data_IF_988490436906
#
_entry.id   IF_988490436906
#
_cell.length_a   1.000
_cell.length_b   1.000
_cell.length_c   1.000
_cell.angle_alpha   90.00
_cell.angle_beta   90.00
_cell.angle_gamma   90.00
#
_symmetry.space_group_name_H-M   'P 1'
#
loop_
_entity.id
_entity.type
_entity.pdbx_description
1 polymer ?
#
# COMPACT_ATOMS: atom_id res chain seq x y z
N UNK A 1 -11.92 -31.74 -5.82
CA UNK A 1 -12.21 -30.37 -5.31
C UNK A 1 -11.35 -29.84 -4.10
N UNK A 2 -11.63 -30.78 -3.02
CA UNK A 2 -10.61 -30.14 -1.39
C UNK A 2 -9.26 -29.74 -2.14
N UNK A 3 -8.42 -30.40 -2.98
CA UNK A 3 -7.31 -29.85 -3.28
C UNK A 3 -7.21 -28.61 -3.84
N UNK A 4 -7.97 -28.36 -5.05
CA UNK A 4 -8.39 -26.92 -5.76
C UNK A 4 -8.68 -25.69 -4.56
N UNK A 5 -9.21 -26.28 -3.74
CA UNK A 5 -9.72 -24.79 -2.71
C UNK A 5 -8.64 -25.05 -1.59
N UNK A 6 -7.96 -25.48 -1.40
CA UNK A 6 -6.73 -25.62 -0.85
C UNK A 6 -5.91 -24.70 -1.20
N UNK A 7 -5.35 -24.42 -2.75
CA UNK A 7 -4.36 -23.95 -3.42
C UNK A 7 -5.23 -22.56 -3.12
N UNK A 8 -6.24 -22.32 -3.75
CA UNK A 8 -6.56 -21.07 -3.78
C UNK A 8 -6.54 -20.22 -2.19
N UNK A 9 -6.80 -21.12 -1.05
CA UNK A 9 -7.07 -20.74 -0.14
C UNK A 9 -5.05 -20.14 0.31
N UNK A 10 -4.57 -21.25 0.02
CA UNK A 10 -2.89 -20.66 0.17
C UNK A 10 -2.54 -19.70 -0.41
N UNK A 11 -3.20 -19.37 -1.82
CA UNK A 11 -3.07 -18.03 -2.66
C UNK A 11 -3.00 -16.62 -1.98
N UNK A 12 -4.29 -16.95 -1.80
CA UNK A 12 -4.97 -15.77 -0.74
C UNK A 12 -4.60 -15.52 0.24
N UNK A 13 -3.92 -16.49 1.17
CA UNK A 13 -3.23 -16.64 2.31
C UNK A 13 -1.81 -16.04 2.67
N UNK A 14 -1.25 -16.37 1.25
CA UNK A 14 0.30 -15.88 0.93
C UNK A 14 0.54 -14.71 1.33
N UNK A 15 -0.62 -13.76 0.48
CA UNK A 15 -0.40 -12.65 0.23
C UNK A 15 0.73 -11.79 -0.64
N UNK A 16 1.41 -12.90 -1.66
CA UNK A 16 2.15 -12.96 -2.56
C UNK A 16 1.49 -12.34 -3.91
N UNK A 17 0.13 -12.38 -4.25
CA UNK A 17 -0.51 -11.48 -4.96
C UNK A 17 -0.77 -10.35 -4.89
N UNK A 18 -0.53 -9.44 -3.58
CA UNK A 18 -0.48 -8.21 -3.50
C UNK A 18 0.75 -7.73 -3.99
N UNK A 19 1.90 -8.17 -3.49
CA UNK A 19 3.39 -8.06 -4.24
C UNK A 19 3.67 -7.81 -5.22
N UNK A 20 3.09 -9.04 -6.08
CA UNK A 20 2.68 -9.21 -7.47
C UNK A 20 2.06 -7.97 -8.42
N UNK A 21 1.21 -7.53 -7.65
CA UNK A 21 0.32 -6.24 -8.00
C UNK A 21 1.42 -5.55 -8.17
N UNK A 22 1.77 -4.84 -7.08
CA UNK A 22 2.68 -3.67 -6.92
C UNK A 22 3.75 -3.90 -7.64
N UNK A 23 4.51 -5.10 -7.91
CA UNK A 23 5.52 -4.98 -9.22
C UNK A 23 4.91 -4.49 -10.38
N UNK A 24 3.90 -5.32 -10.93
CA UNK A 24 3.13 -4.85 -12.10
C UNK A 24 2.92 -3.41 -12.34
N UNK A 25 2.44 -2.64 -11.03
CA UNK A 25 2.42 -1.19 -10.74
C UNK A 25 3.63 -0.63 -11.26
N UNK A 26 4.55 -0.97 -10.83
CA UNK A 26 6.28 -0.40 -10.99
C UNK A 26 6.60 -0.77 -12.30
N UNK A 27 6.38 -1.92 -12.54
CA UNK A 27 6.54 -2.46 -14.39
C UNK A 27 6.14 -1.58 -15.57
N UNK A 28 4.78 -1.57 -14.91
CA UNK A 28 4.12 -0.32 -16.13
C UNK A 28 4.56 0.96 -15.49
N UNK A 29 4.41 1.46 -14.67
CA UNK A 29 5.29 2.65 -14.33
C UNK A 29 6.98 3.32 -15.19
N UNK A 30 7.60 1.89 -15.41
CA UNK A 30 8.79 2.06 -16.00
C UNK A 30 8.73 1.82 -17.37
N UNK A 31 7.48 1.44 -17.76
CA UNK A 31 7.36 1.90 -19.17
C UNK A 31 6.84 2.93 -19.51
N UNK A 32 5.80 3.16 -18.66
CA UNK A 32 4.93 4.73 -18.84
C UNK A 32 6.34 5.67 -19.42
N UNK A 33 7.09 6.15 -18.29
CA UNK A 33 8.31 7.17 -18.25
C UNK A 33 9.83 6.25 -19.15
N UNK A 34 9.36 5.42 -20.02
CA UNK A 34 10.40 5.11 -20.65
C UNK A 34 11.67 4.63 -19.79
N UNK A 35 11.42 4.22 -18.61
CA UNK A 35 12.93 3.58 -18.20
C UNK A 35 12.92 2.26 -17.73
N UNK A 36 14.19 2.06 -17.72
CA UNK A 36 14.55 0.53 -17.56
C UNK A 36 14.30 -0.06 -15.87
N UNK A 37 13.75 -1.32 -15.98
CA UNK A 37 13.26 -1.31 -13.97
C UNK A 37 14.93 -1.72 -14.12
N UNK A 38 15.34 -1.98 -12.71
CA UNK A 38 16.64 -2.53 -12.01
C UNK A 38 16.25 -3.85 -11.25
N UNK A 39 16.10 -4.94 -11.32
CA UNK A 39 15.97 -6.11 -10.90
C UNK A 39 16.13 -5.94 -9.07
N UNK A 40 16.75 -4.96 -8.93
CA UNK A 40 16.53 -4.48 -7.51
C UNK A 40 15.89 -4.08 -6.76
N UNK A 41 15.01 -2.87 -7.64
CA UNK A 41 13.97 -2.74 -7.21
C UNK A 41 12.65 -3.31 -6.97
N UNK A 42 12.97 -4.06 -8.49
CA UNK A 42 11.36 -4.61 -8.27
C UNK A 42 11.52 -5.61 -7.05
N UNK A 43 12.62 -6.29 -6.84
CA UNK A 43 12.95 -7.44 -5.67
C UNK A 43 12.47 -6.93 -4.06
N UNK A 44 12.82 -5.50 -4.02
CA UNK A 44 13.08 -4.60 -2.80
C UNK A 44 11.28 -3.98 -2.75
N UNK A 45 10.64 -3.68 -4.13
CA UNK A 45 9.23 -3.31 -3.80
C UNK A 45 8.11 -4.88 -3.82
N UNK A 46 8.73 -5.68 -4.23
CA UNK A 46 8.34 -7.04 -4.01
C UNK A 46 8.25 -7.79 -2.52
N UNK A 47 9.49 -7.91 -1.80
CA UNK A 47 9.86 -8.35 -0.63
C UNK A 47 9.49 -7.14 0.25
N UNK A 48 9.36 -5.73 0.19
CA UNK A 48 8.84 -4.81 1.20
C UNK A 48 7.46 -5.02 1.08
N UNK A 49 6.45 -5.15 0.00
CA UNK A 49 5.13 -5.24 0.62
C UNK A 49 5.10 -7.05 0.93
N UNK A 50 5.42 -7.40 0.22
CA UNK A 50 4.72 -9.23 0.80
C UNK A 50 4.96 -9.41 2.46
N UNK A 51 6.39 -8.54 2.66
CA UNK A 51 6.79 -8.14 4.16
C UNK A 51 6.02 -7.40 4.91
N UNK A 52 5.49 -6.35 4.25
CA UNK A 52 4.55 -5.33 4.99
C UNK A 52 3.30 -6.11 5.47
N UNK A 53 2.83 -6.80 4.74
CA UNK A 53 1.35 -7.34 4.37
C UNK A 53 0.84 -8.76 5.12
N UNK A 54 1.87 -9.42 4.98
CA UNK A 54 2.32 -10.42 6.22
C UNK A 54 2.62 -10.40 7.33
N UNK A 55 3.62 -9.50 7.59
CA UNK A 55 3.46 -8.28 9.09
C UNK A 55 2.18 -8.08 9.50
N UNK A 56 0.80 -7.18 9.05
CA UNK A 56 -0.33 -6.79 9.12
C UNK A 56 -1.10 -7.63 9.37
N UNK A 57 -0.98 -9.04 9.16
CA UNK A 57 -1.68 -10.18 9.39
C UNK A 57 -1.12 -11.11 10.91
N UNK A 58 -0.15 -10.99 11.02
CA UNK A 58 0.36 -11.33 12.15
C UNK A 58 0.92 -10.72 13.40
N UNK A 59 0.61 -9.37 12.93
CA UNK A 59 0.19 -8.24 14.08
C UNK A 59 -1.70 -7.67 14.28
N UNK A 60 -1.89 -8.71 15.00
CA UNK A 60 -3.24 -8.22 15.58
C UNK A 60 -2.67 -7.67 16.98
N UNK A 61 -3.64 -6.71 17.06
CA UNK A 61 -3.77 -5.77 18.35
C UNK A 61 -2.53 -6.19 19.42
N UNK A 62 -1.89 -5.28 19.57
CA UNK A 62 -0.70 -6.21 20.39
C UNK A 62 -1.16 -5.24 21.91
N UNK A 63 -2.37 -6.58 22.28
CA UNK A 63 -2.33 -6.63 23.73
C UNK A 63 -1.40 -7.34 24.35
N UNK A 64 -1.04 -6.60 25.55
CA UNK A 64 0.44 -7.34 26.17
C UNK A 64 0.51 -8.86 26.35
N UNK A 65 -0.44 -9.69 26.56
CA UNK A 65 -0.81 -10.53 27.20
C UNK A 65 -1.17 -11.87 26.03
N UNK A 66 -0.04 -12.33 25.32
CA UNK A 66 -0.47 -13.96 24.80
C UNK A 66 1.19 -13.98 24.24
N UNK A 67 1.53 -15.56 24.36
CA UNK A 67 2.99 -16.15 24.61
C UNK A 67 3.56 -16.25 22.95
N UNK A 68 2.63 -15.89 22.09
CA UNK A 68 3.93 -15.64 20.64
C UNK A 68 4.56 -14.62 20.05
N UNK A 69 5.33 -13.84 21.73
CA UNK A 69 6.32 -12.85 21.10
C UNK A 69 7.70 -13.02 20.67
N UNK A 70 8.10 -14.40 20.66
CA UNK A 70 9.34 -14.78 20.05
C UNK A 70 9.09 -15.05 18.54
N UNK A 71 8.33 -15.64 18.54
CA UNK A 71 7.84 -16.08 16.87
C UNK A 71 7.47 -14.04 15.50
N UNK A 72 6.76 -13.85 16.34
CA UNK A 72 6.73 -12.19 15.98
C UNK A 72 7.98 -11.59 15.85
N UNK A 73 8.96 -11.51 16.68
CA UNK A 73 10.30 -10.84 16.65
C UNK A 73 11.21 -11.36 15.77
N UNK A 74 11.40 -12.45 15.34
CA UNK A 74 12.01 -13.42 14.46
C UNK A 74 11.63 -13.16 13.29
N UNK A 75 9.83 -13.17 12.65
CA UNK A 75 10.11 -12.67 11.32
C UNK A 75 10.00 -11.65 11.19
N UNK A 76 9.85 -10.43 11.79
CA UNK A 76 9.93 -8.92 11.89
C UNK A 76 11.51 -8.40 11.28
N UNK A 77 11.99 -9.25 12.44
CA UNK A 77 13.85 -9.66 12.51
C UNK A 77 14.21 -10.43 11.16
N UNK A 78 13.79 -11.40 10.59
CA UNK A 78 13.59 -11.86 9.37
C UNK A 78 13.83 -10.34 7.98
N UNK A 79 12.58 -9.47 7.81
CA UNK A 79 12.16 -8.72 7.25
C UNK A 79 12.76 -7.73 6.82
N UNK A 80 13.43 -7.62 8.53
CA UNK A 80 14.43 -6.08 8.62
C UNK A 80 15.45 -6.48 8.06
N UNK A 81 16.21 -8.00 8.25
CA UNK A 81 17.33 -8.27 7.72
C UNK A 81 17.39 -8.16 6.15
N UNK A 82 16.56 -9.07 5.47
CA UNK A 82 16.32 -8.98 4.17
C UNK A 82 16.36 -7.58 3.19
N UNK A 83 15.18 -6.61 4.46
CA UNK A 83 15.70 -5.16 3.92
C UNK A 83 16.95 -4.57 4.16
N UNK A 84 17.62 -5.06 4.89
CA UNK A 84 18.86 -4.61 5.26
C UNK A 84 20.17 -5.09 4.55
N UNK A 85 20.07 -6.29 3.98
CA UNK A 85 20.75 -6.78 3.30
C UNK A 85 20.35 -6.41 2.00
N UNK A 86 19.23 -6.62 1.30
CA UNK A 86 19.13 -5.96 -0.06
C UNK A 86 19.30 -3.90 -0.41
N UNK A 87 18.93 -3.48 0.58
CA UNK A 87 19.99 -2.11 0.84
C UNK A 87 20.99 -2.36 0.72
N UNK A 88 22.18 -3.08 1.46
CA UNK A 88 23.18 -2.94 1.80
C UNK A 88 24.05 -3.85 0.01
N UNK A 89 23.20 -4.25 -0.51
CA UNK A 89 24.07 -4.71 -2.43
C UNK A 89 23.92 -3.31 -3.11
N UNK A 90 23.46 -2.48 -2.55
CA UNK A 90 22.93 -1.26 -2.99
C UNK A 90 24.28 0.23 -3.09
N UNK A 91 25.13 -0.36 -2.62
CA UNK A 91 26.26 1.20 -2.46
C UNK A 91 26.19 2.15 -3.55
N UNK A 92 25.99 2.19 -4.14
CA UNK A 92 25.97 2.85 -5.67
C UNK A 92 24.53 3.44 -5.98
N UNK A 93 23.59 3.17 -5.48
CA UNK A 93 22.19 3.74 -5.79
C UNK A 93 22.13 5.25 -4.74
N UNK A 94 20.78 6.23 -5.54
CA UNK A 94 21.23 7.51 -4.92
C UNK A 94 20.32 7.20 -3.25
N UNK A 95 21.38 7.89 -2.65
CA UNK A 95 20.57 7.73 -1.15
C UNK A 95 19.01 8.18 -0.56
N UNK A 96 18.59 9.37 -1.99
CA UNK A 96 17.42 9.62 -1.71
C UNK A 96 16.42 8.34 -2.23
N UNK A 97 16.48 7.42 -2.80
CA UNK A 97 15.58 6.28 -2.75
C UNK A 97 15.28 5.53 -1.65
N UNK A 98 16.09 5.16 -1.03
CA UNK A 98 15.99 4.79 0.35
C UNK A 98 15.25 5.58 1.75
N UNK A 99 15.52 7.10 1.33
CA UNK A 99 14.42 7.67 1.95
C UNK A 99 13.16 7.61 2.31
N UNK A 100 12.67 8.04 0.41
CA UNK A 100 11.41 7.73 -0.03
C UNK A 100 10.71 6.62 0.51
N UNK A 101 11.43 5.48 0.40
CA UNK A 101 11.32 4.00 0.67
C UNK A 101 10.41 3.53 2.23
N UNK A 102 11.67 4.64 3.21
CA UNK A 102 11.58 4.16 4.40
C UNK A 102 10.18 5.25 4.82
N UNK A 103 10.21 6.24 4.51
CA UNK A 103 9.19 7.17 4.57
C UNK A 103 7.34 7.11 3.96
N UNK A 104 7.49 6.25 2.90
CA UNK A 104 6.64 5.80 2.76
C UNK A 104 5.77 4.18 2.71
N UNK A 105 6.67 3.44 3.33
CA UNK A 105 7.05 2.12 3.96
C UNK A 105 6.14 2.32 5.26
N UNK A 106 7.22 3.39 6.20
CA UNK A 106 7.16 3.29 7.62
C UNK A 106 5.31 3.77 7.85
N UNK A 107 4.53 4.46 7.15
CA UNK A 107 2.97 4.95 7.63
C UNK A 107 2.36 3.44 7.30
N UNK A 108 2.47 2.69 6.88
CA UNK A 108 2.21 1.55 6.47
C UNK A 108 2.57 0.21 6.89
N UNK A 109 3.78 0.29 8.28
CA UNK A 109 3.95 -0.45 8.76
C UNK A 109 3.29 -0.01 10.21
N UNK A 110 3.80 1.27 10.93
CA UNK A 110 3.42 2.29 11.73
C UNK A 110 1.52 2.01 11.39
N UNK A 111 0.41 1.86 10.54
CA UNK A 111 -0.68 1.45 10.68
C UNK A 111 -1.06 0.08 11.03
N UNK A 112 0.14 -0.71 11.48
CA UNK A 112 -0.43 -1.99 11.88
C UNK A 112 0.08 -2.24 12.97
N UNK A 113 0.16 -1.32 14.07
CA UNK A 113 0.59 -1.47 15.28
C UNK A 113 -0.76 -0.28 15.73
N UNK A 114 -1.68 -0.92 16.84
CA UNK A 114 -2.06 -0.88 17.71
C UNK A 114 -1.80 -0.81 19.43
N UNK A 115 -1.45 -0.14 19.47
CA UNK A 115 -1.24 0.30 21.30
C UNK A 115 -2.37 0.26 22.61
N UNK A 116 -2.59 -0.93 23.01
CA UNK A 116 -3.87 -0.81 24.37
C UNK A 116 -2.63 -0.57 25.30
N UNK A 117 -2.76 0.89 25.86
CA UNK A 117 -2.27 0.67 27.50
C UNK A 117 -3.52 0.87 28.55
N UNK A 118 -3.39 0.25 29.20
CA UNK A 118 -4.25 -0.08 30.70
C UNK A 118 -5.70 0.83 31.19
N UNK A 119 -5.69 2.06 30.61
CA UNK A 119 -5.99 3.09 30.82
C UNK A 119 -6.37 3.99 29.51
N UNK A 120 -6.03 3.99 28.24
CA UNK A 120 -5.75 4.62 27.11
C UNK A 120 -5.88 3.58 26.16
N UNK A 121 -6.48 4.00 25.26
CA UNK A 121 -6.35 3.37 23.55
C UNK A 121 -6.22 4.58 22.99
N UNK A 122 -5.09 4.25 22.46
CA UNK A 122 -4.39 5.17 21.54
C UNK A 122 -5.10 4.47 20.33
N UNK A 123 -6.16 5.16 19.66
CA UNK A 123 -5.86 5.06 18.44
C UNK A 123 -5.39 5.10 17.01
N UNK A 124 -4.80 3.63 16.91
CA UNK A 124 -4.32 3.45 15.85
C UNK A 124 -5.14 4.55 14.40
N UNK A 125 -3.72 4.77 13.84
CA UNK A 125 -3.93 5.51 12.23
C UNK A 125 -4.89 4.94 11.42
N UNK A 126 -5.29 3.05 11.63
CA UNK A 126 -6.46 2.36 11.13
C UNK A 126 -7.80 2.83 11.17
N UNK A 127 -7.97 3.44 12.61
CA UNK A 127 -9.12 3.92 13.38
C UNK A 127 -9.49 5.00 13.36
N UNK A 128 -8.49 6.15 12.65
CA UNK A 128 -8.99 7.55 12.03
C UNK A 128 -10.00 7.16 10.35
N UNK A 129 -11.36 7.58 10.42
CA UNK A 129 -12.25 7.20 9.16
C UNK A 129 -11.15 7.89 8.39
N UNK A 130 -11.56 7.57 7.13
CA UNK A 130 -10.72 8.55 5.67
C UNK A 130 -9.50 8.21 5.46
N UNK A 131 -8.52 8.29 6.64
CA UNK A 131 -7.67 8.73 6.38
C UNK A 131 -6.56 7.28 5.89
N UNK A 132 -7.22 6.00 6.18
CA UNK A 132 -7.14 4.66 5.93
C UNK A 132 -7.23 4.71 4.43
N UNK A 133 -7.76 5.12 3.49
CA UNK A 133 -8.43 5.17 1.88
C UNK A 133 -6.70 5.69 1.38
N UNK A 134 -7.00 7.34 2.12
CA UNK A 134 -5.85 8.43 1.89
C UNK A 134 -3.99 7.57 2.05
N UNK A 135 -3.75 6.87 3.23
CA UNK A 135 -2.57 6.28 2.73
C UNK A 135 -2.38 5.03 2.33
N UNK A 136 -3.59 4.75 2.23
CA UNK A 136 -3.27 3.01 0.87
C UNK A 136 -3.27 4.02 -0.28
N UNK A 137 -3.97 5.20 -0.96
CA UNK A 137 -3.91 5.31 -2.20
C UNK A 137 -2.14 5.77 -2.54
N UNK A 138 -1.77 6.56 -0.99
CA UNK A 138 -0.25 7.26 -1.35
C UNK A 138 1.02 6.89 -1.35
N UNK A 139 0.97 5.54 -0.65
CA UNK A 139 1.70 4.26 -0.77
C UNK A 139 1.51 3.66 -2.29
N UNK A 140 0.77 3.44 -2.72
CA UNK A 140 0.78 3.00 -3.88
C UNK A 140 0.96 3.90 -5.26
N UNK A 141 0.46 5.21 -4.95
CA UNK A 141 1.27 6.09 -6.29
C UNK A 141 3.14 6.17 -6.03
N UNK A 142 3.11 6.16 -4.29
CA UNK A 142 4.37 6.48 -4.38
C UNK A 142 5.27 5.11 -5.30
N UNK A 143 4.81 4.01 -5.20
CA UNK A 143 5.22 2.59 -5.73
C UNK A 143 5.28 3.03 -7.33
N UNK A 144 4.14 3.85 -8.08
CA UNK A 144 3.94 4.22 -9.09
C UNK A 144 4.43 5.04 -9.87
N UNK A 145 5.42 6.17 -8.72
CA UNK A 145 6.55 6.83 -9.20
C UNK A 145 7.87 7.20 -8.59
N UNK A 146 7.86 5.54 -7.89
CA UNK A 146 9.60 5.00 -8.21
C UNK A 146 10.85 5.81 -9.31
N UNK A 147 10.14 5.02 -10.71
CA UNK A 147 11.04 5.25 -11.65
C UNK A 147 11.43 6.98 -11.84
N UNK A 148 10.25 8.02 -11.22
CA UNK A 148 10.49 9.23 -11.22
C UNK A 148 11.04 9.43 -10.62
N UNK A 149 11.54 9.00 -9.46
CA UNK A 149 12.08 9.31 -8.27
C UNK A 149 13.80 8.98 -8.66
N UNK A 150 13.63 7.62 -8.78
CA UNK A 150 15.33 7.33 -9.63
C UNK A 150 16.18 8.25 -10.48
N UNK A 151 15.05 8.74 -11.33
CA UNK A 151 15.47 9.74 -12.64
C UNK A 151 15.66 11.09 -11.88
N UNK A 152 15.41 11.20 -11.16
CA UNK A 152 14.96 12.62 -10.34
C UNK A 152 14.40 13.51 -11.38
N UNK A 153 13.61 12.97 -12.15
CA UNK A 153 12.33 13.72 -13.05
C UNK A 153 11.27 13.88 -12.40
N UNK A 154 11.26 15.26 -12.53
CA UNK A 154 9.75 16.16 -11.82
C UNK A 154 9.37 16.91 -12.61
N UNK A 155 8.72 16.49 -13.64
CA UNK A 155 7.63 17.53 -14.59
C UNK A 155 5.87 17.32 -14.54
N UNK A 156 5.40 18.36 -14.79
CA UNK A 156 4.16 17.80 -15.62
C UNK A 156 3.43 16.63 -15.66
N UNK A 157 4.00 15.65 -16.20
CA UNK A 157 3.87 14.04 -16.76
C UNK A 157 3.60 13.51 -15.60
N UNK A 158 5.07 13.62 -15.14
CA UNK A 158 4.92 12.76 -12.96
C UNK A 158 3.83 12.99 -12.27
N UNK A 159 3.43 14.27 -11.83
CA UNK A 159 2.39 15.12 -11.73
C UNK A 159 0.60 14.69 -12.11
N UNK A 160 0.87 14.30 -13.49
CA UNK A 160 -0.88 14.07 -13.65
C UNK A 160 -0.65 12.26 -13.59
N UNK A 161 0.31 11.91 -13.97
CA UNK A 161 0.35 10.44 -13.69
C UNK A 161 -0.03 10.13 -11.97
N UNK A 162 0.65 10.79 -11.04
CA UNK A 162 0.18 10.67 -10.07
C UNK A 162 -0.98 10.88 -9.19
N UNK A 163 -1.21 11.88 -9.93
CA UNK A 163 -2.46 12.52 -9.77
C UNK A 163 -3.87 11.44 -10.24
N UNK A 164 -3.51 11.00 -11.50
CA UNK A 164 -4.57 9.75 -12.13
C UNK A 164 -4.65 8.75 -10.98
N UNK A 165 -3.22 8.14 -10.66
CA UNK A 165 -3.09 7.09 -9.90
C UNK A 165 -3.65 7.32 -8.59
N UNK A 166 -3.21 8.61 -8.09
CA UNK A 166 -4.42 8.60 -6.45
C UNK A 166 -5.56 8.34 -6.78
N UNK A 167 -6.58 9.06 -7.88
CA UNK A 167 -7.78 9.26 -7.95
C UNK A 167 -8.34 8.03 -8.18
N UNK A 168 -7.92 7.34 -9.30
CA UNK A 168 -8.08 6.01 -9.45
C UNK A 168 -8.20 4.73 -8.52
N UNK A 169 -7.04 4.84 -7.69
CA UNK A 169 -7.14 3.98 -6.66
C UNK A 169 -8.60 4.48 -5.74
N UNK A 170 -8.73 5.75 -5.18
CA UNK A 170 -9.56 6.17 -4.20
C UNK A 170 -10.49 5.42 -4.62
N UNK A 171 -10.89 5.59 -6.21
CA UNK A 171 -12.29 4.82 -6.97
C UNK A 171 -12.68 3.48 -6.73
N UNK A 172 -11.73 2.66 -6.91
CA UNK A 172 -11.63 1.39 -7.03
C UNK A 172 -11.36 0.83 -5.45
N UNK A 173 -11.17 1.48 -4.15
CA UNK A 173 -11.37 1.39 -2.67
C UNK A 173 -12.65 1.69 -2.69
N UNK A 174 -13.30 2.45 -2.91
CA UNK A 174 -14.51 2.81 -2.02
C UNK A 174 -15.99 1.52 -2.95
N UNK A 175 -15.96 1.10 -3.55
CA UNK A 175 -16.95 -0.12 -3.86
C UNK A 175 -16.03 -1.20 -2.91
N UNK A 176 -15.33 -1.29 -2.33
CA UNK A 176 -15.17 -2.40 -1.17
C UNK A 176 -15.88 -1.77 0.32
N UNK A 177 -15.29 -0.71 0.45
CA UNK A 177 -15.41 -0.20 1.75
C UNK A 177 -17.05 -0.04 1.60
N UNK A 178 -17.70 0.24 0.55
CA UNK A 178 -19.69 0.17 0.69
C UNK A 178 -19.79 -1.32 0.64
N UNK A 179 -19.20 -2.09 -0.02
CA UNK A 179 -19.72 -3.92 0.40
C UNK A 179 -19.28 -4.56 1.58
N UNK A 180 -17.93 -3.87 2.46
CA UNK A 180 -17.75 -4.50 3.53
C UNK A 180 -18.74 -3.48 4.56
N UNK A 181 -19.42 -2.57 4.01
CA UNK A 181 -20.21 -1.84 5.30
C UNK A 181 -21.04 -2.72 6.10
N UNK A 182 -21.47 -3.75 5.72
CA UNK A 182 -22.41 -5.23 5.98
C UNK A 182 -21.61 -5.77 7.30
N UNK A 183 -20.05 -6.66 7.12
CA UNK A 183 -19.30 -6.97 7.78
C UNK A 183 -18.84 -6.47 8.78
N UNK A 184 -17.84 -5.08 8.37
CA UNK A 184 -17.50 -4.01 8.95
C UNK A 184 -17.90 -3.96 10.62
N UNK A 185 -17.63 -4.25 11.73
CA UNK A 185 -17.64 -3.51 12.96
C UNK A 185 -18.05 -1.90 12.66
N UNK A 186 -19.32 -1.87 13.68
CA UNK A 186 -19.71 -0.04 13.75
C UNK A 186 -18.56 0.78 14.10
N UNK A 187 -17.59 0.23 15.53
CA UNK A 187 -16.59 1.12 15.86
C UNK A 187 -15.00 1.39 14.10
N UNK A 188 -15.66 0.90 13.48
CA UNK A 188 -13.95 0.93 12.28
C UNK A 188 -14.60 2.47 12.15
N UNK A 189 -16.03 3.19 11.40
CA UNK A 189 -15.91 3.96 11.32
C UNK A 189 -16.05 4.51 9.77
N UNK A 190 -15.47 3.26 8.53
CA UNK A 190 -15.61 3.63 7.30
C UNK A 190 -15.67 5.01 6.50
N UNK A 191 -15.21 5.19 5.55
CA UNK A 191 -15.88 6.31 4.37
C UNK A 191 -17.48 6.07 4.33
N UNK A 192 -17.57 4.91 3.92
CA UNK A 192 -18.89 4.54 3.47
C UNK A 192 -19.67 4.54 4.91
N UNK A 193 -19.62 4.07 6.00
CA UNK A 193 -19.99 3.47 7.13
C UNK A 193 -20.29 5.32 7.57
N UNK A 194 -19.20 6.62 7.93
CA UNK A 194 -20.20 7.88 7.94
C UNK A 194 -20.69 8.48 7.31
N UNK A 195 -20.42 8.38 5.73
CA UNK A 195 -21.13 9.36 4.41
C UNK A 195 -22.65 8.00 4.10
N UNK A 196 -22.54 7.05 4.35
CA UNK A 196 -23.77 6.45 3.57
C UNK A 196 -23.30 6.43 2.17
N UNK A 197 -23.90 4.74 1.63
CA UNK A 197 -23.68 4.33 0.68
C UNK A 197 -23.66 5.68 -0.31
N UNK A 198 -24.46 6.34 -0.74
CA UNK A 198 -25.36 7.26 -1.39
C UNK A 198 -24.15 8.08 -1.91
N UNK A 199 -23.68 8.60 -0.60
CA UNK A 199 -22.23 10.03 -0.96
C UNK A 199 -21.21 9.25 -1.02
N UNK A 200 -20.73 8.18 -0.42
CA UNK A 200 -19.62 7.27 -1.10
C UNK A 200 -19.47 6.70 -2.86
N UNK A 201 -20.79 6.38 -3.00
CA UNK A 201 -20.18 6.27 -4.30
C UNK A 201 -20.17 7.92 -5.40
N UNK A 202 -21.03 8.67 -4.98
CA UNK A 202 -20.38 10.20 -5.75
C UNK A 202 -18.82 10.50 -5.25
N UNK A 203 -18.35 10.22 -4.44
CA UNK A 203 -17.16 10.40 -4.09
C UNK A 203 -16.61 9.57 -5.12
N UNK A 204 -16.72 8.23 -5.29
CA UNK A 204 -15.91 7.25 -6.22
C UNK A 204 -16.36 7.53 -7.77
N UNK A 205 -17.38 8.19 -8.36
CA UNK A 205 -17.51 8.70 -9.06
C UNK A 205 -16.58 10.20 -9.68
N UNK A 206 -16.80 10.77 -8.43
CA UNK A 206 -15.94 12.00 -8.78
C UNK A 206 -14.32 11.76 -8.54
N UNK A 207 -14.14 10.76 -7.76
CA UNK A 207 -12.45 10.51 -7.91
C UNK A 207 -11.83 9.67 -9.60
N UNK A 208 -13.25 8.71 -10.12
CA UNK A 208 -13.30 8.43 -11.53
C UNK A 208 -12.71 9.35 -12.39
N UNK A 209 -13.76 10.35 -12.50
CA UNK A 209 -14.02 11.24 -13.46
C UNK A 209 -12.68 12.48 -13.13
N UNK A 210 -12.07 12.33 -12.64
CA UNK A 210 -10.94 13.22 -12.27
C UNK A 210 -9.31 12.52 -12.90
N UNK A 211 -9.59 10.99 -12.52
CA UNK A 211 -8.11 9.77 -12.99
C UNK A 211 -8.65 10.06 -14.50
N UNK A 212 -9.84 10.31 -15.08
CA UNK A 212 -9.77 10.04 -16.36
C UNK A 212 -9.31 11.57 -17.07
N UNK A 213 -10.14 12.43 -16.73
CA UNK A 213 -9.33 13.78 -16.98
C UNK A 213 -7.75 14.05 -16.68
N UNK A 214 -7.22 13.80 -16.05
CA UNK A 214 -5.41 13.32 -16.02
C UNK A 214 -5.18 12.70 -16.79
N UNK A 215 -5.76 11.34 -17.16
CA UNK A 215 -5.36 10.59 -18.22
C UNK A 215 -5.08 11.28 -19.43
N UNK A 216 -6.27 11.85 -20.03
CA UNK A 216 -6.85 12.90 -21.01
C UNK A 216 -5.55 13.67 -21.25
N UNK A 217 -5.02 15.08 -20.16
CA UNK A 217 -4.15 15.75 -20.42
C UNK A 217 -3.28 15.48 -20.30
N UNK A 218 -2.52 14.16 -19.65
CA UNK A 218 -1.05 13.23 -20.03
C UNK A 218 -1.20 12.88 -22.00
N UNK A 219 -1.76 12.45 -22.64
CA UNK A 219 -2.47 12.03 -23.71
C UNK A 219 -1.95 13.17 -24.85
N UNK A 220 -2.30 14.75 -23.83
CA UNK A 220 -2.19 15.99 -24.84
C UNK A 220 -0.86 16.20 -24.45
N UNK A 221 -0.31 15.44 -23.26
CA UNK A 221 1.19 16.44 -23.78
C UNK A 221 2.14 15.80 -24.14
N UNK A 222 1.99 14.47 -24.60
CA UNK A 222 2.67 13.51 -25.63
C UNK A 222 2.86 13.95 -26.71
#
# INVERSE_FOLDING_TARGET
MRTLTSFWIMLIESRLWIAMGAVSVLLCSYCVFSQKPTWITVLLVFVGTWGAYYLQRWMPKITLHTENKVMRKKVAFLILILVFLISYMFQDSTLQVYGWMIMFSMPACLYALQVKTKNRMFWGIREIPFIKILIVALVWVFVALIPCIESQTWNMKVLLYGSMFFFYLVSIIIPFDIRDMEVDQPSMRTLAQILGEAHAKRIGFVCLFLACESVLFLFWLD
#
